data_IF_927643949592
#
_entry.id   IF_927643949592
#
_cell.length_a   1.000
_cell.length_b   1.000
_cell.length_c   1.000
_cell.angle_alpha   90.00
_cell.angle_beta   90.00
_cell.angle_gamma   90.00
#
_symmetry.space_group_name_H-M   'P 1'
#
loop_
_entity.id
_entity.type
_entity.pdbx_description
1 polymer ?
#
# COMPACT_ATOMS: atom_id res chain seq x y z
N UNK A 1 -20.64 5.44 32.79
CA UNK A 1 -20.04 5.33 31.26
C UNK A 1 -20.59 4.40 30.58
N UNK A 2 -21.20 4.57 29.69
CA UNK A 2 -22.00 3.20 28.52
C UNK A 2 -21.18 3.02 27.24
N UNK A 3 -20.23 1.57 27.39
CA UNK A 3 -19.45 1.16 26.60
C UNK A 3 -19.16 -0.31 26.58
N UNK A 4 -20.46 -1.00 26.25
CA UNK A 4 -20.95 -2.11 26.23
C UNK A 4 -20.50 -2.72 24.99
N UNK A 5 -19.34 -3.59 24.42
CA UNK A 5 -19.01 -4.09 23.56
C UNK A 5 -19.93 -5.52 23.15
N UNK A 6 -20.72 -5.78 22.06
CA UNK A 6 -21.28 -7.21 21.95
C UNK A 6 -19.92 -8.32 20.99
N UNK A 7 -19.17 -8.39 21.05
CA UNK A 7 -17.68 -9.19 20.71
C UNK A 7 -17.22 -9.63 21.76
N UNK A 8 -17.07 -10.90 21.79
CA UNK A 8 -16.63 -11.55 22.79
C UNK A 8 -15.74 -12.65 22.72
N UNK A 9 -14.91 -13.29 23.19
CA UNK A 9 -14.01 -14.58 23.57
C UNK A 9 -12.74 -14.26 22.44
N UNK A 10 -13.19 -14.50 21.02
CA UNK A 10 -11.81 -14.27 19.90
C UNK A 10 -11.99 -14.06 18.61
N UNK A 11 -11.87 -13.55 17.49
CA UNK A 11 -12.49 -13.24 16.06
C UNK A 11 -13.39 -14.56 15.27
N UNK A 12 -11.99 -15.39 15.15
CA UNK A 12 -13.22 -17.09 14.93
C UNK A 12 -14.02 -16.82 15.40
N UNK A 13 -14.71 -17.16 17.11
CA UNK A 13 -15.96 -17.47 17.50
C UNK A 13 -16.76 -16.06 17.09
N UNK A 14 -16.54 -15.13 17.41
CA UNK A 14 -17.69 -13.85 17.19
C UNK A 14 -18.07 -13.97 15.81
N UNK A 15 -16.90 -13.73 14.76
CA UNK A 15 -17.25 -13.97 13.09
C UNK A 15 -18.51 -15.08 13.04
N UNK A 16 -17.73 -16.41 13.94
CA UNK A 16 -18.93 -17.35 13.89
C UNK A 16 -20.47 -17.29 14.58
N UNK A 17 -20.44 -16.42 15.57
CA UNK A 17 -21.68 -16.04 15.81
C UNK A 17 -22.49 -15.02 15.06
N UNK A 18 -22.05 -14.39 14.49
CA UNK A 18 -22.16 -12.71 13.37
C UNK A 18 -22.80 -14.32 12.32
N UNK A 19 -22.26 -15.11 11.82
CA UNK A 19 -22.88 -15.86 10.82
C UNK A 19 -23.87 -17.40 10.75
N UNK A 20 -24.14 -17.06 12.53
CA UNK A 20 -24.96 -17.85 13.22
C UNK A 20 -26.29 -17.58 12.63
N UNK A 21 -26.91 -16.84 12.40
CA UNK A 21 -28.36 -16.53 12.39
C UNK A 21 -29.54 -17.35 12.49
N UNK A 22 -29.45 -17.62 13.90
CA UNK A 22 -30.80 -18.70 13.97
C UNK A 22 -31.69 -17.80 15.11
N UNK A 23 -31.57 -16.58 15.25
CA UNK A 23 -32.58 -15.85 15.57
C UNK A 23 -33.51 -15.10 15.11
N UNK A 24 -34.94 -14.69 15.17
CA UNK A 24 -35.97 -14.35 14.41
C UNK A 24 -35.52 -12.75 13.67
N UNK A 25 -34.35 -12.36 14.98
CA UNK A 25 -33.66 -10.92 14.68
C UNK A 25 -32.11 -11.31 14.10
N UNK A 26 -31.58 -11.09 13.37
CA UNK A 26 -30.03 -11.49 12.86
C UNK A 26 -29.29 -10.29 13.87
N UNK A 27 -28.32 -10.31 13.98
CA UNK A 27 -27.56 -9.37 15.02
C UNK A 27 -26.19 -9.85 14.71
N UNK A 28 -25.55 -8.64 14.19
CA UNK A 28 -23.83 -8.61 14.11
C UNK A 28 -23.16 -8.28 15.40
N UNK A 29 -22.02 -9.37 15.63
CA UNK A 29 -21.24 -9.06 16.53
C UNK A 29 -20.00 -8.14 16.82
N UNK A 30 -19.53 -8.22 15.33
CA UNK A 30 -18.17 -8.03 14.92
C UNK A 30 -18.38 -7.83 13.40
N UNK A 31 -17.32 -6.65 13.47
CA UNK A 31 -17.08 -6.36 11.70
C UNK A 31 -15.51 -6.74 11.50
N UNK A 32 -14.83 -7.24 10.18
CA UNK A 32 -13.94 -7.04 10.11
C UNK A 32 -13.11 -6.22 10.03
N UNK A 33 -11.81 -5.73 10.82
CA UNK A 33 -11.09 -3.94 10.54
C UNK A 33 -10.77 -4.65 9.31
N UNK A 34 -10.99 -3.22 8.10
CA UNK A 34 -10.52 -3.26 6.82
C UNK A 34 -10.69 -2.29 6.57
N UNK A 35 -9.67 -1.95 4.96
CA UNK A 35 -10.39 -0.72 4.70
C UNK A 35 -9.25 -0.76 2.88
N UNK A 36 -9.24 0.44 1.95
CA UNK A 36 -8.87 0.66 1.16
C UNK A 36 -7.06 1.19 0.49
N UNK A 37 -6.37 0.34 0.38
CA UNK A 37 -5.31 0.57 -0.23
C UNK A 37 -5.46 1.47 -2.00
N UNK A 38 -4.75 2.66 -1.99
CA UNK A 38 -4.89 3.41 -2.52
C UNK A 38 -3.56 3.61 -3.65
N UNK A 39 -3.62 2.83 -5.13
CA UNK A 39 -2.64 3.20 -6.01
C UNK A 39 -3.02 3.48 -7.22
N UNK A 40 -1.63 4.38 -7.55
CA UNK A 40 -1.70 5.18 -9.11
C UNK A 40 -0.28 4.80 -9.57
N UNK A 41 -0.51 4.77 -10.92
CA UNK A 41 0.83 4.50 -11.86
C UNK A 41 1.40 5.93 -12.51
N UNK A 42 2.54 6.19 -12.40
CA UNK A 42 3.35 7.07 -13.16
C UNK A 42 2.82 6.99 -14.98
N UNK A 43 3.06 5.92 -15.62
CA UNK A 43 2.57 5.48 -16.41
C UNK A 43 1.35 5.17 -16.52
N UNK A 44 0.54 5.00 -17.61
CA UNK A 44 -1.00 4.15 -17.50
C UNK A 44 -0.44 3.08 -17.94
N UNK A 45 -1.39 2.05 -17.12
CA UNK A 45 -0.50 0.67 -17.42
C UNK A 45 -0.88 0.34 -18.83
N UNK A 46 -0.80 -0.70 -19.07
CA UNK A 46 -1.11 -1.62 -20.45
C UNK A 46 -2.61 -1.99 -20.14
N UNK A 47 -3.58 -1.80 -21.31
CA UNK A 47 -5.10 -2.22 -21.11
C UNK A 47 -4.77 -4.20 -21.25
N UNK A 48 -5.67 -4.80 -20.69
CA UNK A 48 -5.87 -5.73 -20.62
C UNK A 48 -5.92 -6.75 -22.23
N UNK A 49 -6.78 -5.91 -22.82
CA UNK A 49 -6.77 -5.98 -24.12
C UNK A 49 -5.41 -6.46 -25.32
N UNK A 50 -4.51 -5.84 -24.87
CA UNK A 50 -3.56 -5.50 -25.76
C UNK A 50 -2.69 -6.76 -25.16
N UNK A 51 -2.81 -7.15 -24.38
CA UNK A 51 -1.94 -8.56 -23.70
C UNK A 51 -0.28 -8.24 -23.46
N UNK A 52 -0.15 -6.85 -23.70
CA UNK A 52 0.84 -6.32 -23.23
C UNK A 52 1.59 -6.94 -21.93
N UNK A 53 2.62 -7.26 -21.60
CA UNK A 53 3.50 -7.25 -20.76
C UNK A 53 3.98 -5.73 -20.10
N UNK A 54 3.41 -5.69 -18.64
CA UNK A 54 3.90 -4.35 -17.88
C UNK A 54 5.04 -4.36 -17.76
N UNK A 55 5.47 -3.13 -18.07
CA UNK A 55 6.74 -2.43 -17.56
C UNK A 55 7.26 -2.78 -16.69
N UNK A 56 8.66 -3.25 -16.23
CA UNK A 56 9.38 -3.09 -15.22
C UNK A 56 8.55 -2.10 -14.12
N UNK A 57 8.25 -2.09 -12.73
CA UNK A 57 7.84 -1.43 -12.01
C UNK A 57 8.18 -1.20 -10.43
N UNK A 58 9.28 0.29 -10.33
CA UNK A 58 9.26 0.32 -9.26
C UNK A 58 8.35 1.00 -8.27
N UNK A 59 8.09 0.12 -7.38
CA UNK A 59 6.81 0.35 -6.14
C UNK A 59 7.41 1.58 -5.23
N UNK A 60 7.04 2.39 -5.35
CA UNK A 60 7.21 3.69 -3.94
C UNK A 60 5.83 3.64 -2.95
N UNK A 61 6.08 3.00 -1.45
CA UNK A 61 4.77 2.92 -0.82
C UNK A 61 5.56 3.89 0.45
N UNK A 62 3.99 4.41 1.29
CA UNK A 62 3.82 4.75 2.59
C UNK A 62 2.38 4.04 2.97
N UNK A 63 2.74 3.65 4.50
CA UNK A 63 1.05 3.58 5.13
C UNK A 63 0.49 5.01 5.73
N UNK A 64 -0.73 5.08 5.35
CA UNK A 64 -1.39 5.96 5.92
C UNK A 64 -2.60 5.69 7.27
N UNK A 65 -2.55 4.61 7.93
CA UNK A 65 -2.70 4.20 8.94
C UNK A 65 -2.43 4.65 10.39
N UNK A 66 -2.60 4.71 11.47
CA UNK A 66 -2.51 4.80 12.93
C UNK A 66 -2.93 3.82 13.76
N UNK A 67 -2.55 3.36 14.89
CA UNK A 67 -3.25 2.39 15.98
C UNK A 67 -3.07 3.78 17.36
N UNK A 68 -3.91 3.82 18.03
CA UNK A 68 -3.79 4.82 19.29
C UNK A 68 -4.89 3.86 20.39
N UNK A 69 -4.24 4.24 21.33
CA UNK A 69 -4.88 3.59 22.58
C UNK A 69 -6.89 4.04 23.22
N UNK A 70 -7.15 5.03 22.49
CA UNK A 70 -8.26 5.59 22.69
C UNK A 70 -9.07 5.22 21.23
N UNK A 71 -10.23 4.79 20.50
CA UNK A 71 -10.93 4.70 19.41
C UNK A 71 -11.37 6.34 19.25
N UNK A 72 -11.54 7.37 19.83
CA UNK A 72 -11.66 8.43 19.19
C UNK A 72 -10.60 9.44 19.08
N UNK A 73 -9.71 9.43 19.36
CA UNK A 73 -8.30 10.46 19.27
C UNK A 73 -7.38 9.84 18.53
N UNK A 74 -7.53 9.38 17.36
CA UNK A 74 -6.09 8.27 16.56
C UNK A 74 -5.90 9.95 15.49
N UNK A 75 -5.07 10.34 16.40
CA UNK A 75 -4.44 11.96 15.59
C UNK A 75 -3.21 11.14 15.04
N UNK A 76 -2.15 10.89 13.63
CA UNK A 76 -1.53 10.29 13.63
C UNK A 76 -0.05 11.28 14.07
N UNK A 77 0.60 9.99 14.73
CA UNK A 77 1.61 10.53 14.95
C UNK A 77 2.98 10.85 13.74
N UNK A 78 3.31 11.78 14.32
CA UNK A 78 4.37 12.60 13.19
C UNK A 78 5.34 11.92 12.01
N UNK A 79 5.34 10.69 12.93
CA UNK A 79 6.39 9.93 11.41
C UNK A 79 5.35 9.38 10.56
N UNK A 80 3.89 9.05 10.49
CA UNK A 80 2.89 8.18 10.29
C UNK A 80 2.71 9.32 8.70
N UNK A 81 2.23 10.69 9.08
CA UNK A 81 1.84 11.40 8.17
C UNK A 81 2.78 12.04 7.12
N UNK A 82 4.16 12.02 7.86
CA UNK A 82 5.15 12.16 6.78
C UNK A 82 5.51 11.25 6.22
N UNK A 83 5.49 9.87 6.35
CA UNK A 83 5.62 9.22 5.30
C UNK A 83 4.85 9.16 4.23
N UNK A 84 3.44 9.35 4.06
CA UNK A 84 2.44 9.40 3.16
C UNK A 84 2.59 10.87 2.48
N UNK A 85 2.94 12.37 3.24
CA UNK A 85 2.43 13.49 2.55
C UNK A 85 3.81 13.59 1.57
N UNK A 86 5.13 13.04 2.03
CA UNK A 86 5.91 13.25 0.85
C UNK A 86 5.92 11.87 -0.09
N UNK A 87 5.19 10.92 -0.23
CA UNK A 87 5.03 10.21 -1.16
C UNK A 87 3.90 10.79 -2.17
N UNK A 88 2.72 11.58 -1.62
CA UNK A 88 1.75 12.32 -2.23
C UNK A 88 3.09 13.74 -3.28
N UNK A 89 3.83 14.33 -2.38
CA UNK A 89 4.48 15.52 -2.77
C UNK A 89 5.50 14.79 -4.21
N UNK A 90 6.19 14.38 -4.04
CA UNK A 90 6.90 13.06 -5.00
C UNK A 90 5.71 12.65 -6.11
N UNK A 91 4.78 12.05 -5.88
CA UNK A 91 3.92 11.80 -6.56
C UNK A 91 3.13 13.35 -7.70
N UNK A 92 3.44 14.01 -7.21
CA UNK A 92 2.83 15.55 -7.44
C UNK A 92 4.03 15.81 -8.43
N UNK A 93 5.22 15.86 -7.91
CA UNK A 93 6.32 15.97 -8.88
C UNK A 93 6.74 15.50 -9.63
N UNK A 94 6.70 14.18 -9.92
CA UNK A 94 6.55 13.20 -11.08
C UNK A 94 5.66 13.17 -11.99
N UNK A 95 4.67 13.25 -11.85
CA UNK A 95 3.31 13.40 -12.10
C UNK A 95 2.89 14.87 -12.97
N UNK A 96 4.19 15.98 -12.98
CA UNK A 96 4.21 17.04 -13.24
C UNK A 96 5.01 17.23 -14.72
N UNK A 97 5.45 15.87 -15.20
CA UNK A 97 6.56 15.65 -16.11
C UNK A 97 5.52 15.53 -17.34
N UNK A 98 6.09 15.67 -18.52
CA UNK A 98 5.55 15.54 -19.58
C UNK A 98 5.34 14.49 -20.30
N UNK A 99 4.21 13.81 -20.76
CA UNK A 99 3.95 13.00 -21.18
C UNK A 99 5.14 12.49 -22.21
N UNK A 100 5.89 12.71 -22.81
CA UNK A 100 6.89 12.43 -23.28
C UNK A 100 8.51 11.97 -22.65
N UNK A 101 8.32 12.40 -21.44
CA UNK A 101 9.63 12.77 -20.51
C UNK A 101 8.71 10.55 -19.90
N UNK A 102 8.10 10.92 -19.47
CA UNK A 102 7.24 9.54 -18.57
C UNK A 102 7.32 8.57 -19.89
N UNK A 103 6.88 8.23 -20.96
CA UNK A 103 7.17 7.05 -21.50
C UNK A 103 8.75 6.89 -22.07
N UNK A 104 9.63 8.20 -21.96
CA UNK A 104 10.87 7.76 -22.34
C UNK A 104 11.76 7.41 -21.40
N UNK A 105 11.08 6.86 -19.80
CA UNK A 105 11.22 5.89 -18.86
C UNK A 105 11.12 4.45 -19.04
N UNK A 106 12.46 3.61 -19.03
CA UNK A 106 12.63 2.63 -19.22
C UNK A 106 11.61 1.80 -18.14
N UNK A 107 11.44 2.26 -17.47
CA UNK A 107 10.50 1.88 -15.97
C UNK A 107 9.26 2.63 -15.63
N UNK A 108 8.51 1.77 -15.22
CA UNK A 108 7.34 2.53 -14.59
C UNK A 108 7.56 2.99 -12.84
N UNK A 109 6.76 3.18 -12.60
CA UNK A 109 6.83 4.35 -10.85
C UNK A 109 5.16 3.85 -10.51
N UNK A 110 4.78 3.02 -9.23
CA UNK A 110 3.87 2.90 -9.08
C UNK A 110 3.58 3.29 -7.69
N UNK A 111 3.09 4.21 -7.00
CA UNK A 111 2.73 4.68 -5.83
C UNK A 111 1.46 4.27 -4.94
N UNK A 112 2.11 4.05 -3.62
CA UNK A 112 0.72 2.99 -2.96
C UNK A 112 0.78 3.67 -1.83
N UNK A 113 -0.34 4.01 -1.22
CA UNK A 113 -0.64 4.36 0.46
C UNK A 113 -1.57 2.73 0.95
N UNK A 114 -0.65 2.35 1.68
CA UNK A 114 -1.47 1.54 2.23
C UNK A 114 -1.75 1.35 3.59
N UNK A 115 -2.89 1.05 3.73
CA UNK A 115 -4.48 0.54 5.02
C UNK A 115 -4.18 -0.26 5.51
N UNK A 116 -4.37 -0.12 6.32
CA UNK A 116 -4.14 -1.62 8.26
C UNK A 116 -2.79 -1.88 8.47
N UNK A 117 -1.96 -1.05 7.71
CA UNK A 117 -0.62 -1.49 8.33
C UNK A 117 -0.21 -1.42 9.65
N UNK A 118 -1.25 -0.94 10.30
CA UNK A 118 -0.78 -0.76 12.19
C UNK A 118 -1.56 -1.99 12.62
N UNK A 119 -2.34 -3.16 12.04
CA UNK A 119 -2.83 -4.13 12.43
C UNK A 119 -2.06 -4.95 11.45
N UNK A 120 -1.30 -5.75 11.71
CA UNK A 120 -0.52 -6.68 11.67
C UNK A 120 -0.36 -6.59 9.34
N UNK A 121 0.03 -5.68 8.42
CA UNK A 121 -0.12 -5.17 7.44
C UNK A 121 -1.08 -6.00 6.68
N UNK A 122 -2.31 -6.03 7.05
CA UNK A 122 -3.54 -6.38 6.31
C UNK A 122 -3.89 -5.51 4.87
N UNK A 123 -3.39 -4.13 4.63
CA UNK A 123 -3.11 -3.80 3.06
C UNK A 123 -1.76 -4.08 2.43
N UNK A 124 -0.86 -4.26 2.85
CA UNK A 124 0.43 -4.40 2.06
C UNK A 124 0.27 -6.69 1.63
N UNK A 125 -0.17 -7.03 2.84
CA UNK A 125 -0.16 -8.60 2.58
C UNK A 125 -1.27 -8.66 1.51
N UNK A 126 -2.41 -7.95 1.32
CA UNK A 126 -3.61 -8.27 0.68
C UNK A 126 -3.17 -7.44 -0.62
N UNK A 127 -2.70 -7.15 -1.05
CA UNK A 127 -1.87 -6.59 -2.42
C UNK A 127 -0.99 -7.63 -2.79
N UNK A 128 0.10 -8.00 -2.28
CA UNK A 128 0.83 -9.06 -2.40
C UNK A 128 -0.36 -10.56 -2.89
N UNK A 129 -0.88 -10.98 -1.75
CA UNK A 129 -2.17 -11.83 -2.33
C UNK A 129 -2.68 -11.75 -3.46
N UNK A 130 -3.08 -11.00 -4.13
CA UNK A 130 -3.88 -10.12 -5.38
C UNK A 130 -3.03 -10.39 -6.49
N UNK A 131 -1.56 -9.81 -5.86
CA UNK A 131 -0.59 -9.75 -7.35
C UNK A 131 -0.34 -11.43 -7.46
N UNK A 132 -0.02 -11.94 -6.35
CA UNK A 132 0.28 -13.56 -6.52
C UNK A 132 -0.60 -14.14 -7.52
N UNK A 133 -2.15 -14.13 -7.46
CA UNK A 133 -3.47 -14.45 -7.76
C UNK A 133 -3.57 -14.40 -9.28
N UNK A 134 -2.62 -12.80 -9.81
CA UNK A 134 -2.82 -12.14 -11.12
C UNK A 134 -4.28 -11.25 -10.90
N UNK A 135 -4.41 -10.89 -9.91
CA UNK A 135 -5.72 -10.42 -9.68
C UNK A 135 -5.79 -8.65 -9.29
N UNK A 136 -4.57 -8.21 -9.52
CA UNK A 136 -4.09 -6.87 -9.07
C UNK A 136 -3.78 -5.88 -10.24
N UNK A 137 -4.36 -5.04 -10.92
CA UNK A 137 -5.46 -4.16 -9.77
C UNK A 137 -6.84 -5.09 -10.25
N UNK A 138 -7.78 -4.92 -8.89
CA UNK A 138 -9.12 -6.08 -8.89
C UNK A 138 -9.60 -5.55 -10.07
N UNK A 139 -10.24 -6.52 -10.40
CA UNK A 139 -10.93 -6.59 -12.16
C UNK A 139 -12.55 -6.04 -11.34
N UNK A 140 -12.79 -4.77 -12.03
CA UNK A 140 -14.25 -4.07 -11.90
C UNK A 140 -14.82 -5.09 -13.05
N UNK A 141 -15.78 -5.86 -12.62
CA UNK A 141 -16.99 -6.31 -13.38
C UNK A 141 -17.47 -5.60 -14.50
N UNK A 142 -17.35 -5.30 -15.73
CA UNK A 142 -18.53 -5.40 -16.73
C UNK A 142 -17.67 -4.14 -17.72
N UNK A 143 -16.25 -3.53 -17.16
CA UNK A 143 -15.47 -2.60 -18.24
C UNK A 143 -14.60 -3.44 -19.22
N UNK A 144 -14.84 -3.34 -20.68
CA UNK A 144 -14.32 -3.34 -21.78
C UNK A 144 -12.39 -3.15 -21.73
N UNK A 145 -12.33 -2.14 -20.96
CA UNK A 145 -11.07 -1.55 -20.43
C UNK A 145 -10.60 -1.76 -19.46
N UNK A 146 -9.60 -2.43 -19.23
CA UNK A 146 -9.03 -2.86 -17.49
C UNK A 146 -7.67 -2.84 -17.65
N UNK A 147 -6.37 -2.23 -17.40
CA UNK A 147 -5.66 -2.69 -16.97
C UNK A 147 -5.23 -3.92 -16.70
N UNK A 148 -3.77 -4.07 -17.60
CA UNK A 148 -3.45 -5.74 -17.38
C UNK A 148 -2.99 -5.73 -16.28
N UNK A 149 -2.94 -7.29 -15.34
CA UNK A 149 -2.48 -7.94 -14.36
C UNK A 149 -1.41 -7.56 -14.13
N UNK A 150 -1.30 -6.37 -12.84
CA UNK A 150 0.64 -6.66 -12.10
C UNK A 150 0.67 -7.65 -11.47
N UNK A 151 1.46 -8.23 -11.71
CA UNK A 151 2.34 -9.51 -10.93
C UNK A 151 3.49 -9.10 -10.17
N UNK A 152 3.80 -10.14 -9.40
CA UNK A 152 4.88 -9.96 -8.45
C UNK A 152 6.23 -9.81 -9.16
N UNK A 153 6.03 -10.70 -10.42
CA UNK A 153 7.99 -10.87 -11.37
C UNK A 153 7.84 -9.39 -11.87
N UNK A 154 6.74 -8.12 -12.00
CA UNK A 154 6.80 -6.84 -12.63
C UNK A 154 7.30 -6.41 -11.94
N UNK A 155 7.56 -6.43 -10.37
CA UNK A 155 7.91 -5.24 -9.32
C UNK A 155 9.49 -5.49 -9.42
N UNK A 156 10.51 -4.50 -9.82
CA UNK A 156 11.97 -4.68 -9.54
C UNK A 156 12.02 -4.45 -7.95
N UNK A 157 11.41 -3.08 -7.64
CA UNK A 157 12.18 -2.77 -6.76
C UNK A 157 10.85 -2.09 -5.49
N UNK A 158 10.99 -2.15 -4.37
CA UNK A 158 9.86 -1.51 -3.26
C UNK A 158 11.15 -0.44 -2.73
N UNK A 159 10.57 0.59 -2.51
CA UNK A 159 10.92 1.90 -1.88
C UNK A 159 9.65 2.40 -0.80
N UNK A 160 10.48 1.98 0.85
CA UNK A 160 9.12 2.62 1.72
C UNK A 160 9.47 3.74 2.31
N UNK A 161 8.76 4.52 2.48
CA UNK A 161 8.99 5.57 2.87
C UNK A 161 8.20 5.94 4.11
N UNK A 162 8.97 6.24 5.91
CA UNK A 162 8.69 5.61 6.78
C UNK A 162 9.19 6.96 7.40
N UNK A 163 8.33 7.71 8.58
CA UNK A 163 9.11 8.68 9.35
C UNK A 163 9.66 9.68 9.13
N UNK A 164 9.25 10.87 8.11
CA UNK A 164 10.14 11.39 7.51
C UNK A 164 10.60 12.78 8.13
N UNK A 165 9.68 12.79 9.50
CA UNK A 165 9.27 14.44 10.26
C UNK A 165 10.33 14.76 11.01
N UNK A 166 11.11 13.72 11.44
CA UNK A 166 12.26 14.05 12.73
C UNK A 166 13.20 14.28 12.07
N UNK A 167 13.64 14.64 11.09
CA UNK A 167 14.84 14.61 10.33
C UNK A 167 15.44 15.78 10.78
N UNK A 168 16.49 15.90 11.78
CA UNK A 168 17.89 16.18 12.41
C UNK A 168 19.02 16.53 11.67
N UNK A 169 19.73 15.71 11.33
CA UNK A 169 20.79 16.29 11.05
C UNK A 169 21.13 14.93 9.37
N UNK A 170 20.27 13.49 9.52
CA UNK A 170 20.36 12.62 9.00
C UNK A 170 19.37 12.20 8.48
N UNK A 171 19.15 11.30 6.94
CA UNK A 171 18.18 10.84 6.64
C UNK A 171 18.81 8.83 6.87
N UNK A 172 18.04 8.23 7.00
CA UNK A 172 18.42 6.51 7.04
C UNK A 172 17.86 5.85 5.89
N UNK A 173 18.41 5.17 5.39
CA UNK A 173 18.15 4.05 4.61
C UNK A 173 18.20 2.80 5.08
N UNK A 174 17.08 1.96 5.10
CA UNK A 174 17.21 0.56 5.66
C UNK A 174 16.77 -0.19 4.40
N UNK A 175 17.71 -1.58 4.26
CA UNK A 175 17.81 -2.26 3.29
C UNK A 175 18.00 -4.00 4.17
N UNK A 176 17.40 -4.77 3.23
CA UNK A 176 17.48 -6.62 4.01
C UNK A 176 18.82 -6.70 3.40
N UNK A 177 19.59 -7.22 4.31
CA UNK A 177 21.27 -7.80 4.27
C UNK A 177 21.14 -9.14 3.68
N UNK A 178 19.92 -9.78 3.24
CA UNK A 178 20.12 -11.18 2.12
C UNK A 178 19.35 -10.94 0.53
N UNK A 179 19.18 -9.39 0.27
CA UNK A 179 19.57 -8.82 -0.45
C UNK A 179 21.03 -8.80 -1.44
N UNK A 180 20.45 -8.62 -2.55
CA UNK A 180 22.45 -8.36 -3.67
C UNK A 180 22.25 -6.94 -3.82
N UNK A 181 21.17 -6.43 -2.83
CA UNK A 181 21.65 -5.01 -3.73
C UNK A 181 21.91 -3.84 -2.78
N UNK A 182 23.13 -4.37 -2.22
CA UNK A 182 23.68 -3.66 -1.05
C UNK A 182 24.71 -2.89 -1.53
N UNK A 183 25.03 -3.15 -3.02
CA UNK A 183 26.51 -2.51 -3.69
C UNK A 183 25.68 -0.90 -4.27
N UNK A 184 24.44 -1.76 -4.62
CA UNK A 184 23.68 -0.40 -5.74
C UNK A 184 22.98 0.64 -4.40
N UNK A 185 22.81 0.16 -3.42
CA UNK A 185 21.94 1.08 -2.40
C UNK A 185 23.46 2.60 -1.96
N UNK A 186 24.62 2.04 -1.82
CA UNK A 186 25.77 2.69 -1.38
C UNK A 186 26.21 3.76 -2.63
N UNK A 187 26.12 2.63 -3.62
CA UNK A 187 26.45 4.07 -4.72
C UNK A 187 25.17 5.19 -4.34
N UNK A 188 23.52 4.68 -4.81
CA UNK A 188 22.55 5.77 -4.61
C UNK A 188 22.92 6.54 -3.35
N UNK A 189 23.32 6.55 -2.37
CA UNK A 189 23.64 7.34 -1.17
C UNK A 189 24.82 8.03 -1.58
N UNK A 190 25.75 7.61 -1.74
CA UNK A 190 26.84 8.35 -2.42
C UNK A 190 26.52 9.36 -3.29
N UNK A 191 25.44 9.26 -4.62
CA UNK A 191 25.17 10.61 -5.20
C UNK A 191 24.01 11.34 -4.57
N UNK A 192 23.34 11.00 -3.29
CA UNK A 192 22.53 11.59 -2.49
C UNK A 192 23.26 12.72 -1.61
N UNK A 193 24.25 12.06 -1.50
CA UNK A 193 25.26 13.11 -0.64
C UNK A 193 26.40 13.94 -1.21
N UNK A 194 26.79 13.71 -2.84
CA UNK A 194 27.27 14.89 -3.57
C UNK A 194 26.58 15.55 -3.90
#
# INVERSE_FOLDING_TARGET
MKSHMFGAVDSPTCIRRTNYQTTLTPTAYCDPIGGWNCAASLKPLPSKTNQSVPDPTILVTAAIDSRSFMMSNTAPGDGLATGFITLLAVAKALGGLSLEKKQNLNKNVMFVLFDGEAFDNIGSTRMVFDMKNSNFPLAVNKVMIQPAPIRMENIERIIELGALGHITDQLYVHFDTASEFKKEVDEIIGQINS
#
